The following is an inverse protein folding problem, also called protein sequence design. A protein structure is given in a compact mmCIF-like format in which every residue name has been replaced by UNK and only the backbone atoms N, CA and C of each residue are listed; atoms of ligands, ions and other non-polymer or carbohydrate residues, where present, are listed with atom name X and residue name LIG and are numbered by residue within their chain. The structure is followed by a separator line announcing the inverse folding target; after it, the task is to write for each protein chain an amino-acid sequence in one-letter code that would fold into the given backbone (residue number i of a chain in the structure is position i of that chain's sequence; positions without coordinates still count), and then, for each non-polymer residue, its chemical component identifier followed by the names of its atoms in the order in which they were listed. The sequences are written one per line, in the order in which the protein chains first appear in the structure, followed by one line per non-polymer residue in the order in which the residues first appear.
data_IF_943413172470
#
_entry.id   IF_943413172470
#
_cell.length_a   1.000
_cell.length_b   1.000
_cell.length_c   1.000
_cell.angle_alpha   90.00
_cell.angle_beta   90.00
_cell.angle_gamma   90.00
#
_symmetry.space_group_name_H-M   'P 1'
#
loop_
_entity.id
_entity.type
_entity.pdbx_description
1 polymer ?
#
# COMPACT_ATOMS: atom_id res chain seq x y z
N UNK A 1 -3.44 -50.02 -5.05
CA UNK A 1 -3.40 -48.80 -4.72
C UNK A 1 -3.11 -47.12 -5.70
N UNK A 2 -3.42 -46.24 -6.11
CA UNK A 2 -2.84 -45.32 -6.81
C UNK A 2 -2.77 -44.23 -5.58
N UNK A 3 -1.16 -43.60 -5.78
CA UNK A 3 -0.55 -42.87 -4.92
C UNK A 3 -1.01 -41.92 -5.64
N UNK A 4 -2.05 -40.88 -5.06
CA UNK A 4 -2.21 -39.62 -5.55
C UNK A 4 -0.78 -38.42 -5.56
N UNK A 5 -0.27 -38.18 -6.48
CA UNK A 5 0.60 -37.00 -6.47
C UNK A 5 0.15 -35.69 -6.06
N UNK A 6 0.52 -35.25 -4.40
CA UNK A 6 0.14 -34.75 -3.81
C UNK A 6 0.86 -33.15 -4.02
N UNK A 7 2.10 -33.22 -4.73
CA UNK A 7 3.27 -32.40 -4.88
C UNK A 7 2.60 -31.20 -6.06
N UNK A 8 2.06 -31.84 -7.15
CA UNK A 8 1.64 -30.37 -8.36
C UNK A 8 0.21 -29.73 -7.60
N UNK A 9 -0.19 -30.05 -6.44
CA UNK A 9 -1.47 -29.33 -6.04
C UNK A 9 -0.91 -28.38 -4.94
N UNK A 10 0.33 -28.30 -4.41
CA UNK A 10 0.80 -27.67 -3.27
C UNK A 10 1.50 -26.55 -3.94
N UNK A 11 2.29 -26.53 -4.81
CA UNK A 11 3.00 -25.71 -5.91
C UNK A 11 1.74 -24.71 -6.67
N UNK A 12 0.59 -25.70 -7.12
CA UNK A 12 -0.41 -24.44 -7.47
C UNK A 12 -1.03 -23.48 -6.41
N UNK A 13 -1.65 -24.07 -5.37
CA UNK A 13 -1.92 -23.55 -4.08
C UNK A 13 -0.24 -22.38 -3.84
N UNK A 14 0.72 -22.51 -3.84
CA UNK A 14 2.07 -21.70 -3.30
C UNK A 14 1.92 -20.47 -4.31
N UNK A 15 1.92 -20.59 -5.79
CA UNK A 15 2.22 -20.29 -6.80
C UNK A 15 0.58 -19.20 -6.92
N UNK A 16 -1.01 -19.83 -6.62
CA UNK A 16 -1.43 -18.19 -6.48
C UNK A 16 -1.74 -17.70 -5.09
N UNK A 17 -1.21 -18.29 -4.16
CA UNK A 17 -0.25 -16.77 -2.75
C UNK A 17 0.67 -16.10 -3.34
N UNK A 18 1.69 -16.39 -4.07
CA UNK A 18 2.43 -15.58 -4.99
C UNK A 18 2.00 -15.09 -5.89
N UNK A 19 1.37 -14.65 -6.82
CA UNK A 19 -0.09 -14.20 -7.22
C UNK A 19 -0.56 -13.06 -6.72
N UNK A 20 -1.43 -13.33 -6.08
CA UNK A 20 -1.97 -12.34 -4.80
C UNK A 20 -1.12 -11.23 -4.35
N UNK A 21 -0.06 -11.65 -4.01
CA UNK A 21 1.12 -10.78 -3.24
C UNK A 21 1.97 -9.84 -4.52
N UNK A 22 1.76 -10.40 -5.81
CA UNK A 22 2.05 -9.65 -7.14
C UNK A 22 1.06 -7.74 -7.04
N UNK A 23 -0.13 -8.10 -7.03
CA UNK A 23 -1.12 -7.45 -7.73
C UNK A 23 -1.07 -6.25 -6.06
N UNK A 24 -0.42 -6.19 -4.56
CA UNK A 24 -0.69 -5.34 -3.60
C UNK A 24 0.52 -3.99 -3.76
N UNK A 25 1.33 -4.16 -4.97
CA UNK A 25 2.69 -3.25 -5.09
C UNK A 25 1.76 -1.62 -5.18
N UNK A 26 0.97 -1.50 -5.07
CA UNK A 26 0.48 0.19 -4.76
C UNK A 26 -0.08 -0.02 -3.28
N UNK A 27 0.88 -0.33 -2.44
CA UNK A 27 0.63 0.32 -0.86
C UNK A 27 1.30 1.37 -0.53
N UNK A 28 -0.05 2.24 -0.71
CA UNK A 28 0.31 3.71 -0.14
C UNK A 28 -0.42 3.43 1.30
N UNK A 29 0.76 3.41 2.37
CA UNK A 29 0.46 3.58 3.77
C UNK A 29 0.75 5.30 4.22
N UNK A 30 -0.25 5.42 4.48
CA UNK A 30 0.06 6.76 5.60
C UNK A 30 -0.11 6.84 6.77
N UNK A 31 0.57 7.52 7.89
CA UNK A 31 0.49 7.74 9.39
C UNK A 31 0.45 9.28 9.57
N UNK A 32 0.21 9.50 10.58
CA UNK A 32 -0.42 10.79 11.14
C UNK A 32 -0.86 11.27 12.80
N UNK A 33 -0.96 12.29 12.44
CA UNK A 33 -1.50 12.86 14.29
C UNK A 33 -2.79 13.37 13.74
N UNK A 34 -3.99 12.86 14.45
CA UNK A 34 -5.16 13.25 14.56
C UNK A 34 -5.32 13.68 15.74
N UNK A 35 -5.92 15.64 15.57
CA UNK A 35 -6.31 16.19 16.69
C UNK A 35 -7.70 16.82 16.72
N UNK A 36 -8.59 16.21 17.55
CA UNK A 36 -9.91 16.36 18.05
C UNK A 36 -10.25 17.64 18.67
N UNK A 37 -11.52 18.11 19.56
CA UNK A 37 -11.78 18.70 20.25
C UNK A 37 -12.35 18.40 21.92
N UNK A 38 -10.62 18.51 22.37
CA UNK A 38 -10.43 17.98 23.54
C UNK A 38 -9.77 16.72 23.35
N UNK A 39 -9.75 16.45 22.02
CA UNK A 39 -8.52 14.48 22.28
C UNK A 39 -7.67 14.99 21.09
N UNK A 40 -6.89 13.93 21.39
CA UNK A 40 -5.32 13.54 20.63
C UNK A 40 -5.10 12.25 20.36
N UNK A 41 -4.53 12.06 19.27
CA UNK A 41 -4.49 10.17 18.44
C UNK A 41 -3.53 10.43 17.32
N UNK A 42 -3.23 9.11 16.79
CA UNK A 42 -2.59 8.53 16.10
C UNK A 42 -3.61 7.82 14.99
N UNK A 43 -3.02 8.16 13.46
CA UNK A 43 -4.38 7.66 12.89
C UNK A 43 -2.90 7.24 11.47
N UNK A 44 -3.69 5.99 10.89
CA UNK A 44 -2.65 4.87 10.55
C UNK A 44 -4.17 4.08 8.91
N UNK A 45 -3.17 5.24 7.87
CA UNK A 45 -4.25 4.55 6.83
C UNK A 45 -3.29 3.84 6.10
N UNK A 46 -3.93 2.65 5.60
CA UNK A 46 -3.68 1.63 4.62
C UNK A 46 -4.47 1.54 3.34
N UNK A 47 -4.00 1.66 1.84
CA UNK A 47 -4.65 1.53 1.06
C UNK A 47 -5.42 -0.05 0.80
N UNK A 48 -5.96 0.09 0.45
CA UNK A 48 -6.50 -1.25 0.22
C UNK A 48 -7.00 -2.21 -1.25
N UNK A 49 -8.10 -0.95 -1.69
CA UNK A 49 -8.63 -0.96 -2.74
C UNK A 49 -8.17 0.97 -3.55
N UNK A 50 -8.39 0.96 -5.26
CA UNK A 50 -7.93 1.93 -5.55
C UNK A 50 -8.63 3.05 -5.32
N UNK A 51 -10.39 3.07 -4.78
CA UNK A 51 -11.13 3.53 -4.25
C UNK A 51 -11.38 3.59 -2.66
N UNK A 52 -10.35 2.18 -1.73
CA UNK A 52 -11.20 2.25 -0.35
C UNK A 52 -9.43 2.12 0.41
N UNK A 53 -9.90 2.79 1.68
CA UNK A 53 -8.77 2.87 2.51
C UNK A 53 -9.24 2.26 3.67
N UNK A 54 -8.23 1.58 4.48
CA UNK A 54 -8.81 1.08 5.70
C UNK A 54 -8.25 1.97 6.61
N UNK A 55 -8.78 2.36 7.71
CA UNK A 55 -7.76 3.45 8.54
C UNK A 55 -7.96 2.86 10.26
N UNK A 56 -6.69 3.25 10.73
CA UNK A 56 -6.63 2.65 12.03
C UNK A 56 -6.47 3.85 12.60
N UNK A 57 -7.31 4.59 13.96
CA UNK A 57 -7.32 5.43 15.12
C UNK A 57 -6.64 4.82 16.46
N UNK A 58 -6.01 5.75 17.05
CA UNK A 58 -5.64 5.50 18.64
C UNK A 58 -5.74 6.68 19.04
N UNK A 59 -7.04 7.26 19.91
CA UNK A 59 -7.19 8.17 20.64
C UNK A 59 -7.01 8.24 22.00
N UNK A 60 -6.98 9.44 22.21
CA UNK A 60 -6.47 9.27 23.64
C UNK A 60 -6.86 11.22 24.68
N UNK A 61 -7.48 10.54 25.64
CA UNK A 61 -8.06 11.95 26.05
C UNK A 61 -7.53 11.64 27.41
N UNK A 62 -7.91 12.66 28.79
CA UNK A 62 -6.68 12.78 30.13
C UNK A 62 -8.09 11.36 30.73
N UNK A 63 -9.08 10.83 30.36
CA UNK A 63 -9.46 9.75 31.29
C UNK A 63 -9.84 8.31 30.54
N UNK A 64 -9.49 8.45 29.13
CA UNK A 64 -10.36 7.49 27.99
C UNK A 64 -9.10 7.32 26.99
N UNK A 65 -8.91 5.84 26.95
CA UNK A 65 -8.16 5.31 25.76
C UNK A 65 -8.97 4.75 24.95
N UNK A 66 -8.93 4.90 23.39
CA UNK A 66 -10.14 4.42 22.56
C UNK A 66 -9.28 4.04 21.19
N UNK A 67 -9.33 2.77 20.60
CA UNK A 67 -8.94 1.95 19.18
C UNK A 67 -10.35 2.28 18.77
N UNK A 68 -10.14 2.80 17.45
CA UNK A 68 -11.25 2.79 15.88
C UNK A 68 -10.66 2.39 15.12
N UNK A 69 -11.43 1.29 14.11
CA UNK A 69 -10.88 1.07 12.84
C UNK A 69 -12.02 1.56 11.97
N UNK A 70 -11.67 2.19 11.03
CA UNK A 70 -12.62 2.17 9.85
C UNK A 70 -12.12 1.56 8.37
N UNK A 71 -13.51 1.41 7.81
CA UNK A 71 -13.17 1.13 6.37
C UNK A 71 -14.06 2.57 5.10
N UNK A 72 -12.88 3.25 4.62
CA UNK A 72 -13.37 4.62 3.84
C UNK A 72 -13.36 4.15 2.61
N UNK A 73 -14.29 5.45 1.39
CA UNK A 73 -14.24 5.10 0.27
C UNK A 73 -13.51 6.63 -0.18
N UNK A 74 -12.82 7.43 -0.87
CA UNK A 74 -12.50 8.21 -1.46
C UNK A 74 -12.79 8.31 -2.68
N UNK A 75 -13.39 9.82 -3.10
CA UNK A 75 -13.72 10.66 -4.06
C UNK A 75 -13.16 11.77 -4.25
N UNK A 76 -13.26 11.94 -5.69
CA UNK A 76 -12.32 13.40 -6.34
C UNK A 76 -13.04 14.20 -6.24
N UNK A 77 -12.77 15.68 -5.51
CA UNK A 77 -13.75 16.55 -6.26
C UNK A 77 -13.22 17.09 -7.44
N UNK A 78 -11.84 17.76 -7.05
CA UNK A 78 -11.14 18.90 -7.68
C UNK A 78 -10.17 17.98 -7.83
N UNK A 79 -9.80 17.49 -9.23
CA UNK A 79 -8.13 17.12 -9.27
C UNK A 79 -7.74 16.09 -8.12
N UNK A 80 -6.39 15.89 -7.87
CA UNK A 80 -5.83 14.98 -7.68
C UNK A 80 -5.63 15.51 -6.10
N UNK A 81 -5.94 16.75 -5.95
CA UNK A 81 -5.46 17.42 -4.83
C UNK A 81 -6.35 17.34 -3.87
N UNK A 82 -7.79 17.60 -3.93
CA UNK A 82 -8.67 17.48 -2.93
C UNK A 82 -9.58 16.51 -3.14
N UNK A 83 -9.47 15.73 -2.37
CA UNK A 83 -10.49 14.50 -2.16
C UNK A 83 -11.73 14.44 -0.49
N UNK A 84 -12.63 14.41 -1.05
CA UNK A 84 -13.47 13.68 -0.16
C UNK A 84 -13.84 12.11 0.24
N UNK A 85 -13.89 12.09 1.61
CA UNK A 85 -13.92 10.55 1.95
C UNK A 85 -15.04 10.38 2.78
N UNK A 86 -16.08 9.27 2.95
CA UNK A 86 -17.13 8.72 3.96
C UNK A 86 -16.14 7.30 3.95
N UNK A 87 -16.78 6.94 5.35
CA UNK A 87 -15.99 6.24 6.14
C UNK A 87 -17.22 5.43 7.14
N UNK A 88 -17.12 4.39 7.71
CA UNK A 88 -17.79 3.88 8.51
C UNK A 88 -17.01 2.69 9.48
N UNK A 89 -17.18 2.32 10.42
CA UNK A 89 -16.16 1.14 11.61
C UNK A 89 -17.05 1.51 12.91
N UNK A 90 -16.08 1.30 13.66
CA UNK A 90 -16.28 0.50 15.32
C UNK A 90 -15.05 1.18 16.18
N UNK A 91 -15.62 2.22 17.25
CA UNK A 91 -14.59 1.99 18.04
C UNK A 91 -14.30 1.11 19.31
N UNK A 92 -13.48 0.71 19.93
CA UNK A 92 -13.30 0.10 21.44
C UNK A 92 -12.37 0.70 22.37
N UNK A 93 -12.38 0.84 23.21
CA UNK A 93 -11.54 1.46 24.45
C UNK A 93 -11.68 1.13 25.73
N UNK A 94 -10.99 1.46 26.73
CA UNK A 94 -11.35 2.02 27.97
C UNK A 94 -11.67 3.17 28.78
N UNK A 95 -12.25 3.38 29.18
CA UNK A 95 -12.54 4.18 30.48
C UNK A 95 -12.39 4.27 31.73
N UNK A 96 -11.36 4.95 32.11
CA UNK A 96 -10.98 4.35 33.86
C UNK A 96 -12.38 4.64 34.78
N UNK A 97 -13.27 5.15 34.68
CA UNK A 97 -14.21 5.29 35.57
C UNK A 97 -15.25 4.07 35.04
N UNK A 98 -15.91 3.91 33.86
CA UNK A 98 -16.89 3.11 33.41
C UNK A 98 -16.33 1.36 32.73
N UNK A 99 -15.04 1.51 32.64
CA UNK A 99 -14.84 0.24 31.91
C UNK A 99 -14.68 -0.11 30.47
N UNK A 100 -15.10 -0.98 29.72
CA UNK A 100 -14.89 -0.93 28.42
C UNK A 100 -15.76 -0.49 27.86
N UNK A 101 -15.41 1.19 26.89
CA UNK A 101 -16.31 1.33 26.37
C UNK A 101 -16.61 1.01 24.53
N UNK A 102 -17.66 0.85 24.05
CA UNK A 102 -17.66 0.41 22.21
C UNK A 102 -18.79 1.07 21.43
N UNK A 103 -18.65 0.62 20.39
CA UNK A 103 -19.90 1.06 19.48
C UNK A 103 -19.42 1.69 18.23
N UNK A 104 -20.01 2.18 17.56
CA UNK A 104 -20.12 2.62 16.05
C UNK A 104 -19.63 4.21 15.40
N UNK A 105 -18.87 4.21 14.55
CA UNK A 105 -18.62 5.49 13.69
C UNK A 105 -18.92 5.41 12.37
N UNK A 106 -19.39 6.67 12.29
CA UNK A 106 -19.51 7.48 10.91
C UNK A 106 -18.66 7.98 10.80
N UNK A 107 -17.55 8.08 9.79
CA UNK A 107 -16.93 9.36 9.41
C UNK A 107 -16.96 9.89 7.65
N UNK A 108 -16.78 10.76 7.88
CA UNK A 108 -16.74 12.08 6.34
C UNK A 108 -15.69 13.15 6.51
N UNK A 109 -14.87 13.06 5.49
CA UNK A 109 -13.76 14.42 6.10
C UNK A 109 -13.53 14.85 4.45
N UNK A 110 -12.91 16.04 4.67
CA UNK A 110 -12.37 16.22 3.49
C UNK A 110 -10.94 16.09 3.40
N UNK A 111 -10.01 15.59 2.46
CA UNK A 111 -8.72 15.77 2.45
C UNK A 111 -7.76 16.48 1.46
N UNK A 112 -6.44 17.22 1.66
CA UNK A 112 -6.13 17.48 0.74
C UNK A 112 -4.97 17.06 0.62
N UNK A 113 -4.41 16.40 -0.32
CA UNK A 113 -3.14 15.49 -0.84
C UNK A 113 -2.24 17.19 -1.27
N UNK A 114 -1.11 17.56 -0.29
CA UNK A 114 -0.01 18.07 -0.72
C UNK A 114 0.53 17.89 -1.95
N UNK A 115 1.17 18.84 -3.17
CA UNK A 115 1.58 17.99 -4.61
C UNK A 115 2.50 18.11 -3.87
N UNK A 116 4.18 18.78 -3.65
CA UNK A 116 5.12 19.10 -3.11
C UNK A 116 5.79 18.58 -2.20
N UNK A 117 5.14 18.07 -1.29
CA UNK A 117 5.55 17.26 0.14
C UNK A 117 4.60 16.34 0.10
N UNK A 118 5.23 15.25 0.56
CA UNK A 118 4.18 13.90 1.20
C UNK A 118 3.47 13.76 2.03
N UNK A 119 2.91 14.97 2.50
CA UNK A 119 2.06 14.99 3.52
C UNK A 119 0.73 15.67 2.94
N UNK A 120 -0.76 15.23 3.73
CA UNK A 120 -1.72 14.99 3.24
C UNK A 120 -2.52 15.95 4.89
N UNK A 121 -3.34 16.90 4.83
CA UNK A 121 -4.29 17.62 5.68
C UNK A 121 -5.56 16.93 5.32
N UNK A 122 -6.41 16.87 6.14
CA UNK A 122 -7.71 15.85 6.64
C UNK A 122 -8.82 16.57 7.92
N UNK A 123 -9.97 16.78 7.20
CA UNK A 123 -10.89 17.24 8.18
C UNK A 123 -11.83 16.68 8.10
N UNK A 124 -12.07 15.77 9.18
CA UNK A 124 -13.40 15.15 9.37
C UNK A 124 -14.22 15.04 10.39
N UNK A 125 -15.30 14.76 10.46
CA UNK A 125 -16.49 14.70 10.99
C UNK A 125 -16.89 13.60 11.30
N UNK A 126 -16.77 12.66 12.38
CA UNK A 126 -16.68 11.68 12.92
C UNK A 126 -18.51 11.34 14.36
N UNK A 127 -19.48 11.03 13.10
CA UNK A 127 -20.76 10.93 14.11
C UNK A 127 -20.49 9.12 14.74
N UNK A 128 -20.66 9.39 15.86
CA UNK A 128 -20.10 7.98 16.97
C UNK A 128 -21.78 7.88 17.80
N UNK A 129 -22.40 6.29 17.36
CA UNK A 129 -23.02 6.02 18.43
C UNK A 129 -22.19 5.53 19.50
N UNK A 130 -22.71 5.61 20.46
CA UNK A 130 -22.25 4.80 21.53
C UNK A 130 -23.65 3.82 21.96
N UNK A 131 -23.09 2.41 22.51
CA UNK A 131 -24.38 1.48 22.83
C UNK A 131 -24.44 1.45 24.20
N UNK A 132 -22.94 1.88 25.10
CA UNK A 132 -23.35 1.57 26.68
C UNK A 132 -23.17 2.43 27.36
N UNK A 133 -23.27 3.98 26.63
CA UNK A 133 -23.10 5.02 27.87
C UNK A 133 -24.85 5.81 27.21
N UNK A 134 -25.18 6.87 28.34
CA UNK A 134 -25.82 7.57 28.44
C UNK A 134 -26.17 8.69 27.12
N UNK A 135 -24.98 8.71 26.53
CA UNK A 135 -24.58 9.66 25.52
C UNK A 135 -24.55 8.87 24.27
N UNK A 136 -26.11 8.43 23.58
CA UNK A 136 -26.30 7.50 22.55
C UNK A 136 -25.36 8.59 21.23
N UNK A 137 -25.38 9.81 21.20
CA UNK A 137 -24.49 10.52 19.93
C UNK A 137 -23.81 11.33 19.86
N UNK A 138 -22.55 11.73 19.61
CA UNK A 138 -21.50 12.32 19.03
C UNK A 138 -21.14 12.68 17.95
N UNK A 139 -20.96 14.06 17.94
CA UNK A 139 -19.95 14.58 16.90
C UNK A 139 -19.35 15.15 17.02
N UNK A 140 -17.78 14.77 17.08
CA UNK A 140 -16.21 15.11 17.18
C UNK A 140 -15.89 15.31 15.78
N UNK A 141 -15.38 16.90 15.75
CA UNK A 141 -14.36 17.16 14.68
C UNK A 141 -13.45 16.97 14.95
N UNK A 142 -12.59 16.55 14.15
CA UNK A 142 -10.94 16.57 14.26
C UNK A 142 -10.02 16.90 12.70
N UNK A 143 -9.27 17.51 13.31
CA UNK A 143 -7.95 17.46 11.92
C UNK A 143 -6.88 16.83 12.03
N UNK A 144 -6.55 16.14 10.86
CA UNK A 144 -5.43 14.91 10.79
C UNK A 144 -4.55 15.48 10.13
N UNK A 145 -3.06 15.16 10.43
CA UNK A 145 -1.40 15.25 9.25
C UNK A 145 -1.37 13.97 9.34
N UNK A 146 -1.35 13.74 7.86
CA UNK A 146 -0.72 12.46 7.70
C UNK A 146 0.51 12.58 7.02
N UNK A 147 1.44 11.66 7.21
CA UNK A 147 2.62 11.80 6.17
C UNK A 147 2.28 10.69 5.01
N UNK A 148 2.48 10.45 3.96
CA UNK A 148 2.41 8.91 2.96
C UNK A 148 3.57 8.44 2.75
N UNK A 149 3.84 7.68 3.53
CA UNK A 149 4.84 6.54 3.30
C UNK A 149 4.68 6.04 2.18
N UNK A 150 5.39 6.16 0.95
CA UNK A 150 5.49 5.85 -0.41
C UNK A 150 6.22 4.03 -0.20
N UNK A 151 6.21 2.74 -0.13
CA UNK A 151 6.82 2.04 -0.08
C UNK A 151 7.33 1.34 -1.42
N UNK A 152 7.73 1.92 -2.34
CA UNK A 152 8.59 1.85 -3.67
C UNK A 152 9.36 0.84 -3.47
N UNK A 153 9.47 -0.72 -3.18
CA UNK A 153 10.61 -1.57 -3.05
C UNK A 153 11.59 -1.00 -4.80
N UNK A 154 11.99 -0.27 -4.95
CA UNK A 154 12.95 -0.04 -5.89
C UNK A 154 13.88 -1.78 -6.20
N UNK A 155 13.21 -2.04 -7.26
CA UNK A 155 14.26 -2.98 -7.94
C UNK A 155 15.45 -2.79 -7.40
N UNK A 156 16.31 -3.73 -7.24
CA UNK A 156 17.73 -3.72 -7.03
C UNK A 156 18.31 -3.26 -8.35
N UNK A 157 18.58 -1.82 -8.38
CA UNK A 157 19.46 -1.84 -9.98
C UNK A 157 20.79 -2.46 -9.90
N UNK A 158 21.46 -3.07 -8.96
CA UNK A 158 22.23 -4.42 -9.11
C UNK A 158 21.76 -5.77 -10.17
N UNK A 159 21.39 -5.87 -10.56
CA UNK A 159 20.96 -6.71 -11.56
C UNK A 159 21.58 -6.98 -13.04
N UNK A 160 22.51 -5.99 -13.05
CA UNK A 160 23.50 -5.47 -14.56
C UNK A 160 24.62 -4.96 -14.18
N UNK A 161 25.42 -5.73 -12.92
CA UNK A 161 26.72 -5.89 -12.51
C UNK A 161 27.50 -6.50 -11.80
N UNK A 162 26.96 -7.48 -12.19
CA UNK A 162 27.80 -8.84 -11.42
C UNK A 162 27.16 -9.85 -12.74
N UNK A 163 27.68 -9.88 -13.88
CA UNK A 163 27.65 -10.94 -14.98
C UNK A 163 28.80 -10.71 -15.46
N UNK A 164 29.92 -10.82 -14.86
CA UNK A 164 31.69 -11.05 -15.73
C UNK A 164 31.93 -11.95 -16.12
N UNK A 165 32.17 -11.89 -16.95
CA UNK A 165 33.18 -12.35 -18.10
C UNK A 165 33.71 -13.98 -17.39
N UNK A 166 32.93 -15.19 -17.76
CA UNK A 166 33.41 -16.45 -17.79
C UNK A 166 32.70 -17.20 -19.04
N UNK A 167 32.62 -17.26 -20.33
CA UNK A 167 33.20 -18.43 -21.22
C UNK A 167 33.36 -18.00 -22.62
N UNK A 168 34.95 -17.03 -22.50
CA UNK A 168 35.46 -17.02 -24.09
C UNK A 168 36.37 -18.40 -23.60
N UNK A 169 36.05 -19.63 -23.62
CA UNK A 169 37.27 -20.65 -23.78
C UNK A 169 36.51 -21.82 -24.87
N UNK A 170 35.66 -21.50 -25.75
CA UNK A 170 35.33 -22.83 -26.45
C UNK A 170 34.80 -22.91 -27.68
N UNK A 171 35.44 -21.54 -28.19
CA UNK A 171 35.21 -21.28 -29.58
C UNK A 171 35.89 -21.05 -30.66
N UNK A 172 37.57 -21.98 -29.91
CA UNK A 172 38.84 -20.98 -30.46
C UNK A 172 39.64 -22.75 -31.37
N UNK A 173 38.38 -23.84 -31.46
CA UNK A 173 39.03 -25.22 -32.18
C UNK A 173 38.47 -26.08 -33.24
N UNK A 174 37.56 -24.83 -33.90
CA UNK A 174 36.77 -25.65 -35.31
C UNK A 174 36.49 -24.42 -36.01
N UNK A 175 37.13 -23.42 -36.10
CA UNK A 175 37.01 -22.65 -37.05
C UNK A 175 38.49 -22.14 -37.64
N UNK A 176 39.23 -22.83 -38.21
CA UNK A 176 40.81 -23.16 -39.09
C UNK A 176 40.79 -24.29 -39.62
N UNK A 177 39.80 -24.23 -40.32
CA UNK A 177 39.88 -25.10 -42.01
C UNK A 177 39.09 -24.43 -42.94
N UNK A 178 39.53 -23.48 -43.52
CA UNK A 178 39.57 -23.19 -45.07
C UNK A 178 38.34 -22.94 -45.44
N UNK A 179 38.61 -21.09 -45.25
CA UNK A 179 38.18 -20.49 -46.15
C UNK A 179 39.58 -19.73 -47.11
N UNK A 180 39.38 -20.22 -47.99
CA UNK A 180 40.88 -19.45 -48.81
C UNK A 180 40.16 -18.42 -50.51
N UNK A 181 40.95 -17.65 -50.57
CA UNK A 181 39.95 -15.94 -51.01
C UNK A 181 39.91 -16.17 -52.46
N UNK A 182 38.73 -15.28 -52.97
CA UNK A 182 38.28 -14.27 -53.68
C UNK A 182 39.87 -13.62 -54.29
N UNK A 183 40.06 -14.41 -55.57
CA UNK A 183 41.16 -13.31 -56.75
C UNK A 183 39.71 -12.04 -57.20
N UNK A 184 40.88 -11.43 -57.73
CA UNK A 184 40.32 -9.85 -57.89
C UNK A 184 40.49 -10.55 -59.66
N UNK A 185 39.55 -9.62 -60.47
CA UNK A 185 40.37 -8.49 -61.29
C UNK A 185 40.35 -9.16 -63.39
N UNK A 186 39.21 -8.50 -63.41
CA UNK A 186 39.66 -7.88 -65.23
C UNK A 186 39.76 -8.47 -66.48
N UNK A 187 38.44 -8.03 -67.11
CA UNK A 187 38.89 -7.51 -68.65
C UNK A 187 39.49 -8.31 -69.61
N UNK A 188 38.81 -8.26 -70.90
CA UNK A 188 39.36 -8.18 -72.40
C UNK A 188 38.59 -9.69 -72.76
N UNK A 189 37.66 -10.25 -73.83
CA UNK A 189 38.00 -9.28 -75.17
C UNK A 189 38.04 -10.62 -76.10
N UNK A 190 37.17 -10.29 -77.31
CA UNK A 190 37.14 -11.80 -78.44
C UNK A 190 36.62 -13.07 -78.21
#
# INVERSE_FOLDING_TARGET
MPVFRLRPLLLLTAASLLAHAASAQKYRTAVGLRLGSGNYGFTAQQRIFEKTTLEGLATFRSREVMGTLLIERHFHILGPALNYYFGAGAHAGGHKDYGTVGGFDGMVGAEWKLPIVPLQLSVDFKPSVELNNEDWFRFPTAVSVRYVLIKEKKKPFMGGLFGGDKDKERGKSKQKTKAEPRKSGGLFGN
#
